data_IF_976832155207
#
_entry.id   IF_976832155207
#
_cell.length_a   1.000
_cell.length_b   1.000
_cell.length_c   1.000
_cell.angle_alpha   90.00
_cell.angle_beta   90.00
_cell.angle_gamma   90.00
#
_symmetry.space_group_name_H-M   'P 1'
#
loop_
_entity.id
_entity.type
_entity.pdbx_description
1 polymer ?
#
# COMPACT_ATOMS: atom_id res chain seq x y z
N UNK A 1 6.97 20.62 -27.77
CA UNK A 1 8.17 21.14 -28.37
C UNK A 1 9.34 19.99 -28.76
N UNK A 2 9.10 19.45 -27.68
CA UNK A 2 10.22 17.95 -27.18
C UNK A 2 9.73 17.20 -28.98
N UNK A 3 8.13 16.91 -28.52
CA UNK A 3 7.50 15.52 -29.03
C UNK A 3 7.57 15.92 -31.02
N UNK A 4 7.47 16.96 -31.60
CA UNK A 4 7.90 17.28 -33.12
C UNK A 4 8.97 17.17 -33.13
N UNK A 5 9.96 17.31 -32.19
CA UNK A 5 11.88 17.48 -32.51
C UNK A 5 12.21 16.38 -32.83
N UNK A 6 11.91 15.06 -31.87
CA UNK A 6 12.11 13.64 -31.21
C UNK A 6 11.57 13.03 -31.49
N UNK A 7 9.85 12.81 -32.02
CA UNK A 7 9.20 12.39 -32.79
C UNK A 7 8.47 11.41 -31.47
N UNK A 8 8.22 11.82 -30.60
CA UNK A 8 8.09 11.55 -29.29
C UNK A 8 6.23 11.29 -29.62
N UNK A 9 5.40 10.23 -29.15
CA UNK A 9 4.06 10.45 -29.14
C UNK A 9 3.39 10.81 -27.81
N UNK A 10 4.07 11.26 -26.73
CA UNK A 10 3.95 11.45 -25.76
C UNK A 10 4.74 12.30 -25.40
N UNK A 11 3.84 13.41 -24.35
CA UNK A 11 4.83 14.69 -23.67
C UNK A 11 6.61 13.81 -22.60
N UNK A 12 7.52 14.23 -23.05
CA UNK A 12 8.48 13.55 -22.35
C UNK A 12 8.63 14.61 -20.90
N UNK A 13 9.32 13.99 -20.26
CA UNK A 13 9.73 15.08 -18.96
C UNK A 13 8.73 15.46 -17.74
N UNK A 14 7.45 14.75 -18.25
CA UNK A 14 6.52 14.78 -17.35
C UNK A 14 6.60 14.38 -15.63
N UNK A 15 6.22 15.38 -14.84
CA UNK A 15 6.26 15.12 -13.10
C UNK A 15 5.56 14.28 -12.74
N UNK A 16 4.18 13.72 -13.38
CA UNK A 16 3.85 12.75 -13.04
C UNK A 16 3.84 11.26 -14.16
N UNK A 17 3.98 10.48 -12.37
CA UNK A 17 4.78 9.05 -13.21
C UNK A 17 3.29 8.51 -14.49
N UNK A 18 3.77 7.80 -15.17
CA UNK A 18 3.33 7.20 -15.97
C UNK A 18 3.45 5.42 -16.14
N UNK A 19 2.73 4.59 -15.49
CA UNK A 19 2.80 3.16 -15.79
C UNK A 19 2.66 2.37 -17.30
N UNK A 20 1.96 3.07 -17.90
CA UNK A 20 2.13 2.43 -19.15
C UNK A 20 3.83 3.08 -19.97
N UNK A 21 4.33 3.55 -19.53
CA UNK A 21 5.68 4.13 -20.06
C UNK A 21 7.00 3.60 -18.77
N UNK A 22 6.88 2.35 -18.17
CA UNK A 22 7.84 1.68 -17.74
C UNK A 22 8.55 1.37 -18.58
N UNK A 23 10.04 1.39 -18.08
CA UNK A 23 11.11 0.61 -18.58
C UNK A 23 11.87 -0.01 -17.31
N UNK A 24 10.98 -1.71 -17.85
CA UNK A 24 11.43 -2.62 -16.87
C UNK A 24 12.91 -3.69 -16.48
N UNK A 25 14.03 -2.32 -16.01
CA UNK A 25 14.91 -2.79 -15.39
C UNK A 25 14.67 -4.09 -14.17
N UNK A 26 16.38 -4.93 -14.48
CA UNK A 26 16.12 -5.94 -13.59
C UNK A 26 15.62 -6.21 -12.40
N UNK A 27 16.38 -4.86 -11.35
CA UNK A 27 15.68 -4.27 -9.94
C UNK A 27 14.29 -4.78 -10.16
N UNK A 28 13.23 -3.59 -10.96
CA UNK A 28 11.97 -3.30 -11.24
C UNK A 28 11.07 -4.76 -11.54
N UNK A 29 11.68 -5.68 -12.41
CA UNK A 29 10.87 -6.60 -12.71
C UNK A 29 10.82 -7.05 -11.08
N UNK A 30 12.14 -8.16 -10.82
CA UNK A 30 11.84 -8.57 -9.15
C UNK A 30 11.11 -8.16 -8.23
N UNK A 31 11.19 -6.83 -8.40
CA UNK A 31 9.94 -5.84 -7.04
C UNK A 31 8.65 -6.55 -7.60
N UNK A 32 8.16 -6.24 -8.99
CA UNK A 32 6.87 -6.71 -9.60
C UNK A 32 7.19 -8.31 -9.44
N UNK A 33 7.50 -9.02 -9.72
CA UNK A 33 7.17 -10.22 -9.38
C UNK A 33 7.39 -10.78 -8.08
N UNK A 34 7.86 -9.87 -7.20
CA UNK A 34 7.87 -10.36 -5.52
C UNK A 34 6.43 -9.51 -4.94
N UNK A 35 6.19 -8.36 -5.59
CA UNK A 35 4.95 -7.72 -5.24
C UNK A 35 3.63 -8.42 -5.85
N UNK A 36 3.68 -9.08 -6.57
CA UNK A 36 2.49 -10.11 -7.19
C UNK A 36 2.42 -11.51 -6.78
N UNK A 37 3.60 -12.17 -6.38
CA UNK A 37 3.70 -13.05 -5.64
C UNK A 37 3.52 -13.44 -3.98
N UNK A 38 3.83 -11.86 -3.38
CA UNK A 38 3.14 -11.79 -1.96
C UNK A 38 1.59 -11.34 -2.17
N UNK A 39 1.05 -10.98 -3.23
CA UNK A 39 -0.30 -10.46 -3.26
C UNK A 39 -1.44 -11.74 -3.25
N UNK A 40 -0.59 -12.51 -4.09
CA UNK A 40 -1.26 -13.75 -3.86
C UNK A 40 -1.19 -14.78 -2.47
N UNK A 41 0.04 -14.79 -1.95
CA UNK A 41 -0.30 -15.24 -0.82
C UNK A 41 -0.97 -14.72 0.30
N UNK A 42 -1.47 -13.31 0.27
CA UNK A 42 -2.83 -12.89 1.00
C UNK A 42 -2.27 -12.36 2.41
N UNK A 43 -1.09 -12.79 3.17
CA UNK A 43 -0.23 -12.29 4.50
C UNK A 43 0.21 -11.31 4.83
N UNK A 44 0.27 -10.65 5.83
CA UNK A 44 0.93 -9.76 6.16
C UNK A 44 1.38 -8.53 5.64
N UNK A 45 2.82 -7.85 6.52
CA UNK A 45 3.63 -6.70 5.43
C UNK A 45 3.70 -7.29 4.38
N UNK A 46 3.92 -6.19 3.13
CA UNK A 46 4.84 -6.02 2.30
C UNK A 46 5.71 -5.10 1.97
N UNK A 47 7.15 -4.99 2.04
CA UNK A 47 7.92 -4.01 2.32
C UNK A 47 8.36 -3.77 0.91
N UNK A 48 8.35 -2.60 0.46
CA UNK A 48 9.68 -2.22 -0.87
C UNK A 48 9.83 -1.44 -0.84
N UNK A 49 11.29 -1.52 -0.62
CA UNK A 49 11.82 0.43 -0.79
C UNK A 49 13.06 0.47 -1.50
N UNK A 50 13.54 1.48 -1.59
CA UNK A 50 14.21 1.96 -3.01
C UNK A 50 14.44 3.80 -2.73
N UNK A 51 15.70 3.83 -3.27
CA UNK A 51 16.04 5.35 -3.41
C UNK A 51 14.78 6.22 -4.25
N UNK A 52 14.79 7.29 -3.90
CA UNK A 52 14.19 8.61 -4.84
C UNK A 52 14.34 8.63 -6.33
N UNK A 53 13.27 8.49 -6.73
CA UNK A 53 13.32 8.48 -8.57
C UNK A 53 13.24 6.71 -9.09
N UNK A 54 13.35 5.88 -8.48
CA UNK A 54 13.85 4.54 -8.86
C UNK A 54 12.06 3.65 -8.97
N UNK A 55 11.33 4.65 -9.45
CA UNK A 55 10.00 4.00 -10.37
C UNK A 55 9.10 3.07 -9.12
N UNK A 56 8.98 3.71 -7.43
CA UNK A 56 8.32 2.82 -6.81
C UNK A 56 6.65 3.28 -7.08
N UNK A 57 6.27 4.54 -7.14
CA UNK A 57 5.34 5.00 -7.34
C UNK A 57 4.20 4.35 -8.93
N UNK A 58 5.22 4.44 -9.92
CA UNK A 58 5.07 3.73 -11.19
C UNK A 58 4.88 2.19 -11.10
N UNK A 59 5.93 1.83 -10.23
CA UNK A 59 5.69 0.05 -9.49
C UNK A 59 4.18 -0.32 -9.01
N UNK A 60 3.62 0.47 -8.12
CA UNK A 60 2.55 0.44 -7.46
C UNK A 60 1.42 1.19 -8.68
N UNK A 61 1.26 1.65 -9.72
CA UNK A 61 0.40 2.75 -10.36
C UNK A 61 0.47 0.73 -11.34
N UNK A 62 1.59 0.05 -12.08
CA UNK A 62 1.85 -0.96 -13.07
C UNK A 62 1.20 -2.10 -12.29
N UNK A 63 1.58 -2.59 -10.68
CA UNK A 63 0.95 -3.52 -10.13
C UNK A 63 -1.07 -3.05 -10.26
N UNK A 64 -1.50 -2.20 -9.59
CA UNK A 64 -2.93 -1.52 -9.91
C UNK A 64 -3.46 -1.82 -11.17
N UNK A 65 -2.87 -1.63 -12.28
CA UNK A 65 -3.52 -2.04 -13.33
C UNK A 65 -3.27 -3.30 -13.88
N UNK A 66 -2.62 -4.07 -13.33
CA UNK A 66 -2.20 -5.47 -13.73
C UNK A 66 -3.81 -6.31 -13.00
N UNK A 67 -4.45 -5.48 -11.77
CA UNK A 67 -5.11 -5.99 -11.15
C UNK A 67 -6.89 -5.83 -11.33
N UNK A 68 -6.87 -4.83 -12.43
CA UNK A 68 -8.58 -4.38 -13.06
C UNK A 68 -9.27 -5.32 -12.90
N UNK A 69 -9.14 -6.88 -13.53
CA UNK A 69 -9.99 -7.61 -13.40
C UNK A 69 -9.90 -8.87 -12.23
N UNK A 70 -9.36 -8.16 -11.39
CA UNK A 70 -9.08 -8.92 -10.45
C UNK A 70 -10.20 -8.85 -9.11
N UNK A 71 -10.33 -9.67 -8.14
CA UNK A 71 -10.98 -9.69 -6.97
C UNK A 71 -10.62 -8.89 -5.67
N UNK A 72 -9.38 -7.99 -6.29
CA UNK A 72 -8.55 -7.23 -5.33
C UNK A 72 -9.11 -5.90 -5.39
N UNK A 73 -9.76 -5.74 -4.14
CA UNK A 73 -10.06 -4.32 -3.37
C UNK A 73 -9.16 -3.31 -3.01
N UNK A 74 -8.95 -2.50 -3.47
CA UNK A 74 -7.31 -1.71 -2.89
C UNK A 74 -7.66 -0.30 -2.36
N UNK A 75 -6.82 0.20 -1.45
CA UNK A 75 -7.08 1.67 -1.10
C UNK A 75 -5.32 2.21 -1.41
N UNK A 76 -4.98 3.72 -1.63
CA UNK A 76 -3.12 3.79 -2.11
C UNK A 76 -3.63 4.75 -1.05
N UNK A 77 -2.68 5.17 -0.26
CA UNK A 77 -2.66 6.64 0.79
C UNK A 77 -1.32 6.79 0.25
N UNK A 78 -0.98 7.82 0.19
CA UNK A 78 0.48 8.70 -0.34
C UNK A 78 0.59 8.91 1.42
N UNK A 79 1.70 8.94 2.33
CA UNK A 79 2.08 8.99 3.62
C UNK A 79 2.40 10.29 3.46
N UNK A 80 1.69 11.57 4.69
CA UNK A 80 2.20 11.90 4.95
C UNK A 80 2.44 12.11 6.70
N UNK A 81 3.03 12.88 6.96
CA UNK A 81 3.34 12.63 8.54
C UNK A 81 2.03 12.09 9.48
N UNK A 82 1.55 11.25 9.48
CA UNK A 82 0.34 10.79 9.82
C UNK A 82 0.49 10.08 11.16
N UNK A 83 -0.27 10.41 12.65
CA UNK A 83 -0.40 10.14 13.44
C UNK A 83 -1.35 8.49 13.22
N UNK A 84 -1.31 7.48 14.37
CA UNK A 84 -2.49 6.86 14.76
C UNK A 84 -3.67 7.15 14.49
N UNK A 85 -4.23 8.12 15.10
CA UNK A 85 -5.95 8.43 14.58
C UNK A 85 -6.46 8.90 12.98
N UNK A 86 -5.69 9.34 13.18
CA UNK A 86 -5.60 10.39 11.42
C UNK A 86 -5.57 8.96 10.27
N UNK A 87 -4.09 8.50 10.75
CA UNK A 87 -4.12 7.04 9.59
C UNK A 87 -5.67 6.27 9.16
N UNK A 88 -6.29 6.31 10.60
CA UNK A 88 -7.40 5.18 10.49
C UNK A 88 -8.35 5.65 9.74
N UNK A 89 -8.82 6.89 10.31
CA UNK A 89 -9.96 8.07 9.34
C UNK A 89 -9.43 8.08 8.06
N UNK A 90 -8.07 7.91 7.55
CA UNK A 90 -7.92 8.10 6.42
C UNK A 90 -8.33 6.96 5.85
N UNK A 91 -7.91 5.54 6.14
CA UNK A 91 -8.09 4.20 5.47
C UNK A 91 -9.52 4.26 5.73
N UNK A 92 -10.45 4.27 6.36
CA UNK A 92 -12.20 3.87 6.42
C UNK A 92 -12.15 4.90 5.15
N UNK A 93 -11.76 6.44 4.84
CA UNK A 93 -12.39 7.15 4.00
C UNK A 93 -12.18 6.61 2.56
N UNK A 94 -10.95 6.34 2.48
CA UNK A 94 -10.43 5.85 1.12
C UNK A 94 -10.97 4.49 0.60
N UNK A 95 -11.12 3.10 1.62
CA UNK A 95 -12.52 2.71 1.00
C UNK A 95 -13.48 2.55 1.16
N UNK A 96 -13.86 4.12 1.24
CA UNK A 96 -15.64 4.91 0.91
C UNK A 96 -16.44 4.76 1.68
N UNK A 97 -15.90 4.61 3.05
CA UNK A 97 -16.84 3.95 4.29
C UNK A 97 -17.24 5.45 4.94
N UNK A 98 -18.49 5.56 5.17
CA UNK A 98 -18.88 6.65 6.27
C UNK A 98 -18.77 6.96 7.62
N UNK A 99 -17.97 7.88 8.05
CA UNK A 99 -17.79 7.61 9.60
C UNK A 99 -16.44 8.61 9.83
N UNK A 100 -16.19 9.25 9.23
CA UNK A 100 -14.78 10.22 9.37
C UNK A 100 -14.67 10.79 10.91
N UNK A 101 -16.08 11.33 11.30
CA UNK A 101 -15.71 11.99 12.68
C UNK A 101 -16.41 11.34 13.39
N UNK A 102 -16.22 9.79 13.26
CA UNK A 102 -16.47 8.92 14.55
C UNK A 102 -15.34 8.54 15.40
N UNK A 103 -15.63 8.24 16.50
CA UNK A 103 -14.55 7.97 17.45
C UNK A 103 -13.87 6.63 16.74
N UNK A 104 -12.72 6.34 17.40
CA UNK A 104 -11.60 5.02 17.24
C UNK A 104 -12.86 3.52 17.15
N UNK A 105 -13.34 3.13 17.83
CA UNK A 105 -14.11 1.99 18.19
C UNK A 105 -14.97 2.30 17.05
N UNK A 106 -15.66 3.04 16.74
CA UNK A 106 -16.75 2.79 16.39
C UNK A 106 -15.77 3.01 14.22
N UNK A 107 -15.12 3.47 14.03
CA UNK A 107 -14.18 2.92 12.93
C UNK A 107 -13.59 1.79 12.73
N UNK A 108 -12.37 1.62 13.27
CA UNK A 108 -13.15 -0.41 13.94
C UNK A 108 -13.47 -1.04 13.38
N UNK A 109 -14.39 -0.81 14.19
CA UNK A 109 -16.11 -1.70 14.45
C UNK A 109 -16.55 -1.75 12.50
N UNK A 110 -16.58 -0.65 11.87
CA UNK A 110 -17.34 -0.26 10.67
C UNK A 110 -15.74 -0.63 9.63
N UNK A 111 -14.37 -0.71 9.72
CA UNK A 111 -13.74 -1.02 8.86
C UNK A 111 -13.97 -2.80 8.87
N UNK A 112 -14.00 -3.25 10.22
CA UNK A 112 -13.74 -4.45 10.42
C UNK A 112 -15.25 -5.46 10.05
N UNK A 113 -16.46 -4.61 9.87
CA UNK A 113 -17.49 -5.26 8.87
C UNK A 113 -17.36 -5.34 7.60
N UNK A 114 -16.84 -4.05 6.99
CA UNK A 114 -16.41 -3.98 5.28
C UNK A 114 -15.50 -4.72 5.17
N UNK A 115 -14.31 -5.37 5.96
CA UNK A 115 -13.18 -6.18 5.23
C UNK A 115 -14.36 -7.74 5.42
N UNK A 116 -14.83 -7.92 6.35
CA UNK A 116 -16.03 -9.38 6.43
C UNK A 116 -16.62 -9.11 5.40
N UNK A 117 -17.38 -8.50 5.11
CA UNK A 117 -18.79 -8.50 3.69
C UNK A 117 -17.09 -8.64 2.75
N UNK A 118 -16.13 -7.84 2.67
CA UNK A 118 -15.26 -8.14 1.12
C UNK A 118 -14.77 -9.76 1.03
N UNK A 119 -14.06 -10.05 1.98
CA UNK A 119 -13.78 -11.78 2.59
C UNK A 119 -15.01 -12.40 1.94
N UNK A 120 -15.92 -12.35 2.04
CA UNK A 120 -17.75 -13.69 2.17
C UNK A 120 -17.46 -12.74 0.60
N UNK A 121 -17.30 -12.02 0.21
CA UNK A 121 -17.64 -11.85 -1.61
C UNK A 121 -16.71 -12.63 -2.54
N UNK A 122 -15.87 -12.53 -1.39
CA UNK A 122 -14.61 -13.57 -2.16
C UNK A 122 -13.58 -12.60 -3.12
N UNK A 123 -14.10 -11.24 -2.25
CA UNK A 123 -12.61 -9.99 -2.82
C UNK A 123 -11.88 -9.94 -1.23
N UNK A 124 -10.96 -9.52 -2.02
CA UNK A 124 -9.75 -9.29 -1.42
C UNK A 124 -8.71 -7.97 -0.86
N UNK A 125 -9.03 -7.45 0.33
CA UNK A 125 -8.62 -5.98 0.68
C UNK A 125 -7.08 -5.79 0.62
N UNK A 126 -6.60 -4.71 -0.48
CA UNK A 126 -5.13 -4.21 -0.46
C UNK A 126 -5.11 -2.59 0.57
N UNK A 127 -4.36 -2.15 1.29
CA UNK A 127 -3.84 -1.16 1.58
C UNK A 127 -2.59 -1.07 0.97
N UNK A 128 -2.41 0.17 0.15
CA UNK A 128 -0.81 0.03 -0.20
C UNK A 128 -0.67 2.21 0.08
N UNK A 129 0.79 1.67 1.08
CA UNK A 129 0.90 3.18 1.67
C UNK A 129 2.59 3.66 1.05
N UNK A 130 2.62 4.55 0.20
CA UNK A 130 3.10 5.20 -0.68
C UNK A 130 3.98 6.02 0.63
N UNK A 131 5.38 6.24 0.20
CA UNK A 131 6.14 7.43 1.05
C UNK A 131 6.13 6.78 2.32
N UNK A 132 6.06 5.86 2.76
CA UNK A 132 6.01 4.63 4.28
C UNK A 132 7.00 5.17 5.19
N UNK A 133 8.21 5.59 4.57
CA UNK A 133 9.40 6.07 5.69
C UNK A 133 8.32 7.64 6.66
N UNK A 134 7.60 8.43 6.15
CA UNK A 134 6.94 9.73 6.64
C UNK A 134 5.83 9.04 7.75
N UNK A 135 5.64 7.82 7.81
CA UNK A 135 4.79 7.18 8.91
C UNK A 135 5.30 7.41 10.37
N UNK A 136 4.94 7.63 11.30
CA UNK A 136 5.03 7.63 12.77
C UNK A 136 4.64 6.30 13.08
N UNK A 137 5.82 5.81 14.15
CA UNK A 137 5.82 4.37 15.12
C UNK A 137 4.34 4.25 15.76
N UNK A 138 3.61 5.48 15.83
CA UNK A 138 2.08 4.98 16.29
C UNK A 138 1.01 4.69 14.64
N UNK A 139 1.45 5.20 13.88
CA UNK A 139 0.67 4.39 12.58
C UNK A 139 1.33 3.30 11.84
N UNK A 140 2.47 3.16 12.38
CA UNK A 140 2.86 1.66 12.02
C UNK A 140 2.44 0.37 13.02
N UNK A 141 1.88 0.61 14.18
CA UNK A 141 1.55 0.28 15.13
C UNK A 141 0.13 -0.22 14.86
N UNK A 142 -0.60 1.15 14.44
CA UNK A 142 -1.89 1.08 14.22
C UNK A 142 -2.34 -0.52 13.09
N UNK A 143 -1.51 0.19 11.82
CA UNK A 143 -1.56 -0.84 10.90
C UNK A 143 -1.45 -2.59 10.83
N UNK A 144 -0.39 -2.01 11.94
CA UNK A 144 -0.28 -3.71 12.49
C UNK A 144 -1.16 -4.39 13.51
N UNK A 145 -2.40 -3.81 14.25
CA UNK A 145 -3.23 -3.96 14.75
C UNK A 145 -3.96 -4.34 13.68
N UNK A 146 -4.25 -3.54 12.11
CA UNK A 146 -5.61 -3.83 11.46
C UNK A 146 -4.95 -5.11 10.93
N UNK A 147 -4.14 -5.36 10.88
CA UNK A 147 -3.64 -6.94 10.13
C UNK A 147 -3.83 -8.38 11.32
N UNK A 148 -4.17 -7.86 12.26
CA UNK A 148 -4.57 -8.95 13.01
C UNK A 148 -5.90 -9.17 12.82
N UNK A 149 -6.72 -8.18 12.49
CA UNK A 149 -8.23 -8.96 11.89
C UNK A 149 -8.19 -10.05 10.98
N UNK A 150 -8.84 -11.12 11.51
CA UNK A 150 -9.47 -12.26 10.66
C UNK A 150 -10.26 -13.32 10.46
N UNK A 151 -10.42 -13.76 9.58
CA UNK A 151 -11.65 -14.83 9.53
C UNK A 151 -11.48 -15.98 9.19
N UNK A 152 -12.00 -16.78 10.15
CA UNK A 152 -11.64 -18.47 9.38
C UNK A 152 -9.88 -18.73 9.45
N UNK A 153 -9.05 -17.79 10.13
CA UNK A 153 -7.94 -17.71 10.26
C UNK A 153 -6.78 -17.41 9.20
N UNK A 154 -7.35 -16.81 8.19
CA UNK A 154 -6.99 -15.95 7.10
C UNK A 154 -6.93 -14.63 7.55
N UNK A 155 -6.21 -13.42 7.13
CA UNK A 155 -6.38 -11.98 7.50
C UNK A 155 -7.46 -11.39 6.45
N UNK A 156 -8.13 -10.52 6.89
CA UNK A 156 -8.57 -9.78 6.30
C UNK A 156 -8.34 -8.57 5.42
N UNK A 157 -7.25 -8.37 5.66
CA UNK A 157 -6.51 -7.44 4.90
C UNK A 157 -4.64 -7.43 5.04
N UNK A 158 -4.25 -6.75 3.55
CA UNK A 158 -3.07 -7.31 3.33
C UNK A 158 -2.62 -6.15 2.93
N UNK A 159 -1.33 -5.47 3.62
CA UNK A 159 -1.04 -4.03 3.57
C UNK A 159 0.66 -3.72 2.64
N UNK A 160 0.77 -3.10 1.70
CA UNK A 160 1.74 -3.07 0.95
C UNK A 160 2.80 -1.82 1.74
N UNK A 161 3.91 -1.49 1.96
CA UNK A 161 5.18 -0.35 2.60
C UNK A 161 5.36 -0.07 1.55
N UNK A 162 5.58 0.61 0.91
CA UNK A 162 6.71 1.34 -0.09
C UNK A 162 7.12 2.60 0.08
N UNK A 163 8.16 2.37 0.31
CA UNK A 163 8.98 3.73 0.82
C UNK A 163 10.49 3.74 0.25
N UNK A 164 11.49 4.64 0.71
CA UNK A 164 12.75 4.51 0.55
C UNK A 164 13.68 3.89 1.86
N UNK A 165 14.45 4.15 1.87
CA UNK A 165 15.42 3.14 2.72
C UNK A 165 15.41 3.32 4.06
N UNK A 166 15.14 4.42 4.37
CA UNK A 166 14.55 4.77 5.66
C UNK A 166 13.57 3.98 6.63
N UNK A 167 12.61 4.04 5.68
CA UNK A 167 11.28 2.66 5.96
C UNK A 167 12.10 1.56 6.28
N UNK A 168 12.89 0.80 6.38
CA UNK A 168 13.53 -0.47 6.51
C UNK A 168 14.20 0.08 7.98
N UNK A 169 15.11 0.86 7.92
CA UNK A 169 15.65 1.11 9.20
C UNK A 169 14.39 1.61 10.48
N UNK A 170 13.23 2.26 10.05
CA UNK A 170 12.33 2.25 10.96
C UNK A 170 11.94 0.85 11.39
N UNK A 171 11.54 0.03 11.13
CA UNK A 171 10.81 -0.94 10.89
C UNK A 171 11.50 -2.53 11.81
N UNK A 172 13.01 -1.97 11.55
CA UNK A 172 14.34 -2.62 12.29
C UNK A 172 14.51 -2.18 13.15
N UNK A 173 14.10 -1.07 14.09
CA UNK A 173 13.86 -0.31 15.00
C UNK A 173 13.55 -1.39 16.37
N UNK A 174 14.50 -1.50 17.54
CA UNK A 174 14.08 -2.22 18.49
C UNK A 174 12.50 -2.03 18.74
N UNK A 175 12.06 -0.81 18.96
CA UNK A 175 10.49 -0.43 19.38
C UNK A 175 9.40 -0.51 18.54
N UNK A 176 9.94 -1.22 17.38
CA UNK A 176 9.29 -2.22 15.89
C UNK A 176 8.99 -3.51 15.38
N UNK A 177 9.67 -4.44 17.07
CA UNK A 177 10.20 -5.65 16.76
C UNK A 177 8.73 -6.44 16.46
N UNK A 178 7.48 -6.03 16.62
CA UNK A 178 5.97 -6.76 16.24
C UNK A 178 5.48 -6.51 14.64
N UNK A 179 6.32 -5.51 14.60
CA UNK A 179 5.71 -5.10 12.84
C UNK A 179 6.49 -5.52 12.09
N UNK A 180 7.87 -5.92 12.56
CA UNK A 180 8.85 -6.56 11.53
C UNK A 180 8.76 -7.87 11.88
N UNK A 181 8.37 -8.58 12.71
CA UNK A 181 8.04 -10.32 12.66
C UNK A 181 6.45 -10.53 11.43
N UNK A 182 5.60 -9.27 11.23
CA UNK A 182 4.61 -9.41 10.32
C UNK A 182 5.26 -8.81 8.68
N UNK A 183 6.44 -8.69 8.36
CA UNK A 183 6.99 -8.28 7.15
C UNK A 183 7.12 -9.66 6.50
N UNK A 184 6.69 -9.89 5.34
CA UNK A 184 6.87 -10.96 4.60
C UNK A 184 7.93 -10.81 3.28
#
# INVERSE_FOLDING_TARGET
MYENFYGFKEEPFRLSPDSRLCFEHSSYRKAKAYMQYALHRGEGFVMVTGRPGTGKTTLIGDLINSLSNSEVEFSRLTSTQLEADDLLRLVVLDFGIKGATDNKAMLLHKLGQYLQRLHQEGRRPLLIIDEAQDLSASALEELRLLTNLQQNNQPLLQIFLVGQEELRDLVHSNSMEQVFQRIV
#
